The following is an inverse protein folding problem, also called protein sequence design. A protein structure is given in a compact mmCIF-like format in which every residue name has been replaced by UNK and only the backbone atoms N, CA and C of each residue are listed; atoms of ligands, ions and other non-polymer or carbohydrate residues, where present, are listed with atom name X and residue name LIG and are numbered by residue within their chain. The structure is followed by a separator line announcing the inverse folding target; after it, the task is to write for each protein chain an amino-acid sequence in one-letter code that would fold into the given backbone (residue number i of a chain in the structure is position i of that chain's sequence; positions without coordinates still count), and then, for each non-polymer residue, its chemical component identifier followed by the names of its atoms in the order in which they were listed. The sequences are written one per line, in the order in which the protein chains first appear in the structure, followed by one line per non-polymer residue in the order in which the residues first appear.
data_IF_787130392780
#
_entry.id   IF_787130392780
#
_cell.length_a   1.000
_cell.length_b   1.000
_cell.length_c   1.000
_cell.angle_alpha   90.00
_cell.angle_beta   90.00
_cell.angle_gamma   90.00
#
_symmetry.space_group_name_H-M   'P 1'
#
loop_
_entity.id
_entity.type
_entity.pdbx_description
1 polymer ?
#
# COMPACT_ATOMS: atom_id res chain seq x y z
N UNK A 1 -37.55 31.15 5.14
CA UNK A 1 -37.35 30.03 5.74
C UNK A 1 -36.31 28.83 4.88
N UNK A 2 -35.10 29.21 5.24
CA UNK A 2 -34.07 28.59 4.29
C UNK A 2 -33.79 27.22 5.04
N UNK A 3 -33.67 26.05 4.13
CA UNK A 3 -33.75 24.98 4.16
C UNK A 3 -31.79 24.57 4.30
N UNK A 4 -31.17 24.17 5.11
CA UNK A 4 -30.03 24.22 4.73
C UNK A 4 -29.68 22.55 4.47
N UNK A 5 -29.62 22.44 3.24
CA UNK A 5 -29.06 21.52 2.74
C UNK A 5 -27.74 20.84 3.08
N UNK A 6 -28.46 19.69 3.90
CA UNK A 6 -27.24 18.64 4.36
C UNK A 6 -25.90 18.67 3.24
N UNK A 7 -24.57 19.16 3.62
CA UNK A 7 -23.59 19.01 3.16
C UNK A 7 -23.31 17.77 2.63
N UNK A 8 -23.27 17.31 1.47
CA UNK A 8 -23.69 15.65 0.75
C UNK A 8 -22.15 15.44 0.84
N UNK A 9 -22.15 14.39 1.38
CA UNK A 9 -20.35 13.93 1.16
C UNK A 9 -20.68 13.62 -0.65
N UNK A 10 -19.37 14.55 -1.39
CA UNK A 10 -19.32 14.34 -2.81
C UNK A 10 -18.53 13.06 -2.69
N UNK A 11 -19.41 12.30 -3.91
CA UNK A 11 -18.76 10.84 -3.52
C UNK A 11 -17.18 11.23 -4.68
N UNK A 12 -16.38 10.88 -4.46
CA UNK A 12 -15.02 10.88 -5.02
C UNK A 12 -15.08 10.26 -6.51
N UNK A 13 -14.24 11.30 -7.09
CA UNK A 13 -14.42 10.95 -8.83
C UNK A 13 -13.53 10.18 -9.22
N UNK A 14 -13.77 10.06 -10.57
CA UNK A 14 -13.11 8.35 -11.10
C UNK A 14 -11.75 9.10 -11.18
N UNK A 15 -11.27 9.85 -11.02
CA UNK A 15 -9.57 10.11 -11.27
C UNK A 15 -9.18 10.33 -9.69
N UNK A 16 -10.08 10.41 -8.56
CA UNK A 16 -9.38 10.47 -7.26
C UNK A 16 -9.09 8.96 -6.91
N UNK A 17 -10.77 7.70 -7.26
CA UNK A 17 -10.62 6.69 -6.61
C UNK A 17 -9.28 5.91 -7.71
N UNK A 18 -9.08 6.52 -8.90
CA UNK A 18 -7.57 5.71 -9.53
C UNK A 18 -6.31 6.24 -8.94
N UNK A 19 -6.17 7.27 -8.23
CA UNK A 19 -5.08 7.69 -7.44
C UNK A 19 -4.68 6.93 -6.30
N UNK A 20 -6.06 6.93 -5.56
CA UNK A 20 -6.02 6.19 -4.24
C UNK A 20 -6.08 4.36 -4.48
N UNK A 21 -5.89 4.09 -5.26
CA UNK A 21 -5.56 2.71 -6.17
C UNK A 21 -4.24 2.64 -6.31
N UNK A 22 -3.71 3.26 -7.01
CA UNK A 22 -2.26 3.61 -7.53
C UNK A 22 -1.68 3.51 -6.44
N UNK A 23 -1.62 4.31 -5.47
CA UNK A 23 -1.20 4.57 -4.01
C UNK A 23 -0.85 3.08 -3.47
N UNK A 24 -2.11 2.90 -2.71
CA UNK A 24 -2.69 2.04 -2.02
C UNK A 24 -1.53 0.33 -2.84
N UNK A 25 -1.70 0.22 -3.77
CA UNK A 25 -0.73 -1.07 -5.13
C UNK A 25 0.03 -0.93 -4.62
N UNK A 26 1.40 0.54 -5.13
CA UNK A 26 2.46 1.12 -4.73
C UNK A 26 2.90 0.70 -3.06
N UNK A 27 2.15 1.59 -2.26
CA UNK A 27 2.42 0.87 -0.55
C UNK A 27 2.31 -0.54 -0.25
N UNK A 28 1.62 -1.14 -0.60
CA UNK A 28 1.41 -2.63 -0.60
C UNK A 28 2.50 -3.23 -1.63
N UNK A 29 3.36 -2.66 -2.36
CA UNK A 29 4.48 -3.99 -3.16
C UNK A 29 5.34 -3.35 -2.49
N UNK A 30 5.41 -1.79 -1.32
CA UNK A 30 6.74 -1.45 -0.86
C UNK A 30 6.56 -2.05 0.33
N UNK A 31 5.50 -2.49 1.28
CA UNK A 31 5.53 -2.75 2.37
C UNK A 31 5.56 -4.47 2.29
N UNK A 32 5.83 -5.23 0.81
CA UNK A 32 5.68 -6.48 0.53
C UNK A 32 7.52 -6.65 0.41
N UNK A 33 8.06 -5.82 0.07
CA UNK A 33 9.53 -6.15 -0.49
C UNK A 33 10.35 -5.93 0.88
N UNK A 34 9.82 -4.72 1.86
CA UNK A 34 10.55 -4.25 2.92
C UNK A 34 10.33 -5.67 4.07
N UNK A 35 9.21 -6.19 4.26
CA UNK A 35 9.01 -7.64 4.70
C UNK A 35 9.45 -8.66 4.44
N UNK A 36 9.58 -8.69 3.10
CA UNK A 36 10.75 -10.01 2.60
C UNK A 36 12.50 -9.53 2.64
N UNK A 37 12.79 -8.74 2.93
CA UNK A 37 14.11 -8.12 3.37
C UNK A 37 14.49 -8.36 4.68
N UNK A 38 13.16 -7.93 5.78
CA UNK A 38 13.16 -8.52 7.21
C UNK A 38 12.83 -10.41 7.67
N UNK A 39 12.63 -10.74 6.77
CA UNK A 39 11.91 -11.96 6.62
C UNK A 39 13.92 -12.65 6.66
N UNK A 40 14.35 -12.56 6.07
CA UNK A 40 15.93 -13.18 5.69
C UNK A 40 17.16 -12.36 6.65
N UNK A 41 16.39 -11.46 7.79
CA UNK A 41 16.98 -11.68 8.88
C UNK A 41 16.11 -11.72 10.06
N UNK A 42 14.82 -12.58 9.78
CA UNK A 42 13.85 -12.44 11.05
C UNK A 42 14.84 -13.30 12.64
N UNK A 43 15.82 -13.93 12.47
CA UNK A 43 16.47 -14.36 13.40
C UNK A 43 17.70 -13.60 14.49
N UNK A 44 17.71 -12.37 13.58
CA UNK A 44 18.39 -11.14 14.40
C UNK A 44 17.99 -10.51 14.47
N UNK A 45 16.65 -10.09 13.98
CA UNK A 45 15.84 -9.17 14.01
C UNK A 45 14.45 -9.28 14.82
N UNK A 46 14.85 -7.91 16.02
CA UNK A 46 13.47 -8.26 17.37
C UNK A 46 11.99 -7.59 16.63
N UNK A 47 11.16 -8.20 17.00
CA UNK A 47 9.87 -7.79 16.40
C UNK A 47 9.46 -6.20 16.56
N UNK A 48 9.98 -5.07 17.62
CA UNK A 48 10.20 -3.79 17.60
C UNK A 48 10.74 -3.34 17.23
N UNK A 49 11.67 -4.14 16.08
CA UNK A 49 12.82 -3.28 15.31
C UNK A 49 12.42 -3.30 13.95
N UNK A 50 11.90 -4.71 13.67
CA UNK A 50 11.17 -4.62 12.69
C UNK A 50 9.58 -3.72 12.25
N UNK A 51 8.78 -3.70 13.33
CA UNK A 51 8.02 -3.09 13.34
C UNK A 51 8.11 -1.45 12.84
N UNK A 52 9.20 -0.92 13.49
CA UNK A 52 10.36 0.41 13.54
C UNK A 52 10.88 0.85 11.81
N UNK A 53 11.64 -0.34 11.59
CA UNK A 53 11.92 -0.55 9.81
C UNK A 53 10.84 -0.14 8.57
N UNK A 54 9.73 -1.22 8.72
CA UNK A 54 8.65 -1.07 8.16
C UNK A 54 8.02 -0.16 8.37
N UNK A 55 7.42 0.72 9.67
CA UNK A 55 6.96 1.76 9.67
C UNK A 55 7.71 3.34 8.92
N UNK A 56 8.97 3.15 9.49
CA UNK A 56 9.87 4.24 8.73
C UNK A 56 9.47 4.51 7.15
N UNK A 57 10.13 2.67 6.36
CA UNK A 57 10.07 2.95 5.14
C UNK A 57 8.87 3.11 4.87
N UNK A 58 7.61 2.66 5.01
CA UNK A 58 6.46 2.97 4.39
C UNK A 58 6.33 4.57 4.65
N UNK A 59 5.85 4.75 6.06
CA UNK A 59 5.54 6.38 6.00
C UNK A 59 6.68 7.85 5.43
N UNK A 60 8.18 7.14 5.06
CA UNK A 60 8.90 8.06 3.93
C UNK A 60 8.46 8.04 2.59
N UNK A 61 8.04 6.61 1.99
CA UNK A 61 7.49 6.02 0.15
C UNK A 61 6.16 7.01 0.54
N UNK A 62 5.21 7.15 1.68
CA UNK A 62 4.34 7.83 1.17
C UNK A 62 4.37 9.35 1.84
N UNK A 63 5.81 9.93 2.02
CA UNK A 63 5.85 10.83 2.05
C UNK A 63 6.56 11.57 0.67
N UNK A 64 7.81 10.65 0.34
CA UNK A 64 7.83 10.98 -1.36
C UNK A 64 6.86 10.80 -2.11
N UNK A 65 5.82 9.97 -2.38
CA UNK A 65 4.69 10.58 -2.74
C UNK A 65 3.84 11.44 -2.92
N UNK A 66 3.87 11.77 -1.71
CA UNK A 66 2.67 13.38 -1.50
C UNK A 66 3.83 14.29 -2.08
N UNK A 67 5.15 14.37 -1.81
CA UNK A 67 6.14 15.39 -2.34
C UNK A 67 5.82 15.06 -4.38
N UNK A 68 5.98 14.16 -4.82
CA UNK A 68 5.55 14.09 -6.09
C UNK A 68 4.37 14.54 -6.82
N UNK A 69 3.03 14.16 -6.06
CA UNK A 69 2.14 14.96 -6.00
C UNK A 69 1.93 15.92 -6.07
N UNK A 70 2.60 16.68 -5.24
CA UNK A 70 2.63 18.35 -5.17
C UNK A 70 3.31 18.62 -6.19
N UNK A 71 4.39 18.39 -6.10
CA UNK A 71 5.09 19.08 -7.51
C UNK A 71 4.43 18.69 -9.16
N UNK A 72 3.63 17.74 -9.49
CA UNK A 72 3.45 17.21 -10.49
C UNK A 72 2.13 18.44 -10.55
N UNK A 73 1.12 18.61 -9.53
CA UNK A 73 0.09 19.56 -8.97
C UNK A 73 0.71 21.03 -9.70
N UNK A 74 1.65 21.58 -9.22
CA UNK A 74 2.48 22.43 -9.39
C UNK A 74 2.94 22.88 -10.92
N UNK A 75 3.83 22.07 -11.45
CA UNK A 75 3.93 22.13 -12.99
C UNK A 75 3.05 22.19 -13.75
N UNK A 76 2.06 21.38 -13.37
CA UNK A 76 0.83 21.50 -14.52
C UNK A 76 -0.32 22.45 -14.15
N UNK A 77 -0.25 23.05 -13.47
CA UNK A 77 -1.44 23.83 -13.12
C UNK A 77 -0.88 25.58 -12.58
N UNK A 78 0.64 25.48 -12.38
CA UNK A 78 1.60 26.58 -11.73
C UNK A 78 0.95 27.35 -10.95
N UNK A 79 -0.03 26.67 -9.98
CA UNK A 79 -0.73 27.26 -8.66
C UNK A 79 -0.30 26.29 -7.96
N UNK A 80 -0.35 27.06 -6.24
CA UNK A 80 -0.81 25.75 -5.41
C UNK A 80 -1.65 24.80 -5.08
N UNK A 81 -1.54 24.18 -4.64
CA UNK A 81 -3.35 23.29 -4.40
C UNK A 81 -3.76 23.69 -3.55
N UNK A 82 -5.57 24.30 -4.01
CA UNK A 82 -6.05 24.52 -2.67
C UNK A 82 -6.24 23.68 -1.45
N UNK A 83 -6.97 24.47 -0.50
CA UNK A 83 -7.17 23.24 1.02
C UNK A 83 -7.83 22.42 0.53
N UNK A 84 -9.24 21.87 -0.19
CA UNK A 84 -9.61 20.81 -0.55
C UNK A 84 -8.70 19.97 -1.46
N UNK A 85 -8.45 20.33 -2.39
CA UNK A 85 -7.08 19.48 -3.21
C UNK A 85 -5.61 18.76 -1.77
N UNK A 86 -5.16 19.56 -1.12
CA UNK A 86 -4.59 19.11 -0.11
C UNK A 86 -4.95 18.14 0.86
N UNK A 87 -5.80 18.68 0.85
CA UNK A 87 -6.79 17.69 2.58
C UNK A 87 -6.95 16.30 1.35
N UNK A 88 -7.47 16.32 0.25
CA UNK A 88 -7.76 15.32 -0.30
C UNK A 88 -6.41 14.31 -0.65
N UNK A 89 -5.29 15.06 -0.70
CA UNK A 89 -3.90 14.19 -0.92
C UNK A 89 -3.72 13.86 0.60
N UNK A 90 -3.93 14.53 1.29
CA UNK A 90 -3.21 13.59 2.85
C UNK A 90 -4.31 12.53 3.19
N UNK A 91 -5.78 13.05 2.88
CA UNK A 91 -6.67 11.99 2.84
C UNK A 91 -6.38 10.08 1.79
N UNK A 92 -5.60 10.49 0.89
CA UNK A 92 -5.36 9.38 0.43
C UNK A 92 -3.93 8.97 1.07
N UNK A 93 -3.07 9.67 1.25
CA UNK A 93 -2.00 8.75 1.74
C UNK A 93 -2.08 8.37 2.70
N UNK A 94 -3.51 9.09 3.07
CA UNK A 94 -3.35 8.59 5.09
C UNK A 94 -4.28 7.24 5.19
N UNK A 95 -5.06 6.88 4.62
CA UNK A 95 -5.82 5.70 3.87
C UNK A 95 -4.91 4.20 3.36
N UNK A 96 -3.58 5.25 2.58
CA UNK A 96 -3.02 4.11 2.02
C UNK A 96 -2.07 3.39 3.40
N UNK A 97 -1.93 4.51 4.46
CA UNK A 97 -1.49 3.31 6.20
C UNK A 97 -1.98 2.37 6.71
N UNK A 98 -3.45 2.26 6.11
CA UNK A 98 -4.14 0.98 6.25
C UNK A 98 -3.74 -0.44 6.05
N UNK A 99 -2.81 -0.16 5.12
CA UNK A 99 -1.84 -1.39 4.45
C UNK A 99 -0.40 -2.05 5.44
N UNK A 100 -0.28 -0.77 6.51
CA UNK A 100 0.57 -1.50 7.33
C UNK A 100 -0.07 -2.00 8.93
N UNK A 101 -1.47 -1.54 8.53
CA UNK A 101 -2.17 -2.36 10.40
C UNK A 101 -1.62 -3.58 10.41
N UNK A 102 -1.86 -4.37 9.86
CA UNK A 102 -1.97 -6.17 9.51
C UNK A 102 -0.37 -6.46 9.96
N UNK A 103 0.12 -6.15 9.25
CA UNK A 103 1.87 -6.41 9.57
C UNK A 103 2.43 -5.71 11.01
N UNK A 104 1.72 -5.01 11.25
CA UNK A 104 2.44 -4.04 12.65
C UNK A 104 1.44 -5.03 14.27
N UNK A 105 0.31 -5.18 13.62
CA UNK A 105 -0.40 -6.33 14.53
C UNK A 105 0.21 -7.26 14.73
N UNK A 106 0.54 -8.42 13.61
CA UNK A 106 1.25 -9.46 13.59
C UNK A 106 2.67 -9.76 14.70
N UNK A 107 3.41 -8.28 13.95
CA UNK A 107 4.84 -7.58 14.99
C UNK A 107 4.45 -7.48 15.97
N UNK A 108 3.44 -6.68 16.75
CA UNK A 108 3.44 -6.67 18.11
C UNK A 108 2.87 -8.05 18.77
N UNK A 109 2.24 -8.52 18.43
CA UNK A 109 1.73 -10.26 18.38
C UNK A 109 3.02 -10.54 18.87
N UNK A 110 3.66 -11.09 18.08
CA UNK A 110 5.43 -11.56 18.07
C UNK A 110 6.27 -10.94 19.17
N UNK A 111 6.05 -9.54 19.46
CA UNK A 111 6.46 -8.96 20.41
C UNK A 111 6.13 -9.20 22.28
N UNK A 112 4.60 -9.89 22.18
CA UNK A 112 3.94 -10.38 22.85
C UNK A 112 4.44 -11.77 23.66
N UNK A 113 5.39 -12.04 22.31
CA UNK A 113 5.68 -13.62 22.82
C UNK A 113 4.70 -14.82 21.94
N UNK A 114 3.82 -14.41 21.34
CA UNK A 114 2.42 -15.16 21.05
C UNK A 114 3.54 -16.28 19.83
N UNK A 115 4.05 -15.57 19.12
CA UNK A 115 4.97 -16.37 17.98
C UNK A 115 6.59 -15.84 17.93
N UNK A 116 7.28 -15.93 16.67
CA UNK A 116 8.40 -15.70 16.96
C UNK A 116 8.47 -14.72 15.61
N UNK A 117 9.46 -13.59 15.56
CA UNK A 117 9.60 -12.72 14.38
C UNK A 117 9.12 -13.46 12.96
N UNK A 118 10.12 -14.60 12.66
CA UNK A 118 9.87 -15.10 11.34
C UNK A 118 8.73 -15.01 11.53
N UNK A 119 7.92 -16.15 11.68
CA UNK A 119 6.44 -16.46 12.08
C UNK A 119 5.56 -15.10 11.44
N UNK A 120 5.69 -13.97 12.54
CA UNK A 120 5.15 -13.17 12.16
C UNK A 120 5.11 -12.36 10.90
N UNK A 121 6.33 -12.47 10.51
CA UNK A 121 6.85 -11.85 9.18
C UNK A 121 6.41 -12.69 7.85
N UNK A 122 6.48 -14.35 7.96
CA UNK A 122 5.89 -14.93 6.99
C UNK A 122 4.01 -14.94 6.53
N UNK A 123 3.37 -14.98 7.47
CA UNK A 123 2.32 -14.45 7.72
C UNK A 123 2.06 -12.85 7.41
N UNK A 124 2.71 -11.80 7.38
CA UNK A 124 2.79 -10.54 7.16
C UNK A 124 2.77 -10.47 5.55
N UNK A 125 3.92 -11.47 4.67
CA UNK A 125 3.87 -11.89 3.29
C UNK A 125 2.48 -12.70 2.85
N UNK A 126 2.01 -13.76 3.24
CA UNK A 126 0.58 -14.11 2.85
C UNK A 126 -0.22 -12.79 3.32
N UNK A 127 -0.71 -12.40 4.08
CA UNK A 127 -1.93 -11.41 3.98
C UNK A 127 -1.64 -10.28 3.37
N UNK A 128 -0.42 -9.39 2.79
CA UNK A 128 -0.26 -8.98 1.87
C UNK A 128 0.10 -8.83 0.28
N UNK A 129 0.12 -10.29 0.48
CA UNK A 129 -0.04 -11.16 -1.48
C UNK A 129 -1.23 -11.11 -1.55
N UNK A 130 -2.22 -11.41 -0.50
CA UNK A 130 -3.56 -11.68 -0.78
C UNK A 130 -4.76 -10.34 -0.48
N UNK A 131 -3.98 -9.48 -0.06
CA UNK A 131 -4.47 -7.94 0.01
C UNK A 131 -4.18 -7.52 -1.44
N UNK A 132 -3.36 -7.74 -2.04
CA UNK A 132 -2.97 -7.07 -3.31
C UNK A 132 -3.78 -8.01 -4.51
N UNK A 133 -3.36 -9.04 -4.43
CA UNK A 133 -4.82 -9.80 -5.17
C UNK A 133 -5.78 -9.35 -5.23
N UNK A 134 -6.47 -9.28 -3.75
CA UNK A 134 -8.01 -8.83 -3.50
C UNK A 134 -8.55 -6.88 -4.34
N UNK A 135 -7.14 -6.16 -4.20
CA UNK A 135 -7.38 -5.20 -4.96
C UNK A 135 -7.33 -5.16 -5.78
N UNK A 136 -6.44 -5.59 -6.93
CA UNK A 136 -6.00 -6.16 -7.76
C UNK A 136 -8.03 -6.45 -8.85
N UNK A 137 -8.04 -7.39 -8.23
CA UNK A 137 -9.34 -8.16 -8.64
C UNK A 137 -11.17 -7.30 -8.24
N UNK A 138 -10.63 -6.84 -7.10
CA UNK A 138 -11.69 -5.45 -7.01
C UNK A 138 -11.87 -4.35 -7.86
N UNK A 139 -10.79 -4.15 -8.02
CA UNK A 139 -10.22 -2.81 -9.08
C UNK A 139 -11.12 -3.03 -10.64
N UNK A 140 -10.82 -4.18 -10.99
CA UNK A 140 -11.28 -5.06 -12.39
C UNK A 140 -12.70 -5.62 -12.85
N UNK A 141 -13.09 -6.13 -11.25
CA UNK A 141 -14.63 -7.14 -11.43
C UNK A 141 -15.38 -6.01 -11.81
N UNK A 142 -15.76 -4.65 -11.91
CA UNK A 142 -16.40 -3.67 -12.00
C UNK A 142 -16.21 -2.84 -13.51
N UNK A 143 -15.15 -3.20 -14.06
CA UNK A 143 -15.07 -2.84 -15.59
C UNK A 143 -15.78 -4.27 -16.23
N UNK A 144 -16.36 -3.44 -17.39
CA UNK A 144 -17.21 -4.20 -18.41
C UNK A 144 -15.94 -4.73 -19.66
N UNK A 145 -14.86 -5.74 -18.98
CA UNK A 145 -13.94 -6.13 -20.04
C UNK A 145 -13.91 -7.69 -19.87
N UNK A 146 -13.72 -7.96 -21.40
CA UNK A 146 -13.92 -9.31 -21.84
C UNK A 146 -12.60 -10.03 -20.59
N UNK A 147 -13.00 -11.45 -20.28
CA UNK A 147 -12.44 -12.30 -19.37
C UNK A 147 -11.14 -12.44 -19.64
N UNK A 148 -10.24 -12.32 -21.04
CA UNK A 148 -8.85 -12.15 -21.57
C UNK A 148 -8.32 -10.98 -20.97
N UNK A 149 -8.77 -10.13 -20.67
CA UNK A 149 -8.32 -8.69 -20.07
C UNK A 149 -8.14 -8.78 -18.95
N UNK A 150 -8.96 -9.50 -18.11
CA UNK A 150 -9.19 -9.00 -17.04
C UNK A 150 -8.26 -10.59 -15.91
N UNK A 151 -7.87 -11.77 -16.76
CA UNK A 151 -6.85 -12.75 -16.49
C UNK A 151 -5.78 -12.31 -16.68
N UNK A 152 -5.47 -11.40 -17.77
CA UNK A 152 -4.24 -10.85 -18.27
C UNK A 152 -3.73 -9.77 -17.02
N UNK A 153 -4.71 -8.96 -16.15
CA UNK A 153 -4.38 -7.96 -15.54
C UNK A 153 -3.96 -8.72 -13.98
N UNK A 154 -4.30 -10.31 -13.50
CA UNK A 154 -4.71 -10.79 -12.32
C UNK A 154 -3.24 -11.53 -12.43
N UNK A 155 -2.92 -11.83 -13.76
CA UNK A 155 -1.36 -12.45 -14.16
C UNK A 155 -0.45 -11.46 -14.16
N UNK A 156 -0.61 -10.18 -14.45
CA UNK A 156 0.08 -9.31 -14.64
C UNK A 156 0.94 -9.03 -12.86
N UNK A 157 -0.26 -9.41 -12.23
CA UNK A 157 -0.22 -8.52 -10.72
C UNK A 157 0.40 -9.56 -10.03
N UNK A 158 0.28 -11.24 -10.18
CA UNK A 158 0.79 -12.25 -9.84
C UNK A 158 2.37 -12.59 -10.23
N UNK A 159 2.69 -12.00 -11.52
CA UNK A 159 3.49 -12.14 -11.89
C UNK A 159 4.63 -11.08 -11.18
N UNK A 160 4.68 -9.90 -11.22
CA UNK A 160 5.15 -8.73 -10.25
C UNK A 160 5.03 -9.35 -8.86
N UNK A 161 4.22 -10.25 -8.41
CA UNK A 161 4.69 -10.56 -6.55
C UNK A 161 5.66 -11.53 -6.82
N UNK A 162 5.49 -12.39 -7.27
CA UNK A 162 6.44 -13.34 -7.58
C UNK A 162 7.81 -13.04 -8.55
N UNK A 163 7.97 -11.74 -9.04
CA UNK A 163 9.23 -11.12 -9.36
C UNK A 163 9.65 -10.41 -7.97
N UNK A 164 9.01 -10.19 -7.52
CA UNK A 164 9.47 -9.71 -5.58
C UNK A 164 9.99 -10.03 -5.04
N UNK A 165 9.42 -11.80 -4.91
CA UNK A 165 10.02 -12.51 -4.29
C UNK A 165 11.29 -13.08 -5.11
N UNK A 166 11.26 -13.43 -6.13
CA UNK A 166 12.64 -13.76 -6.49
C UNK A 166 13.74 -13.36 -6.38
N UNK A 167 13.66 -11.80 -6.74
CA UNK A 167 14.64 -10.54 -6.32
C UNK A 167 15.17 -10.65 -5.15
N UNK A 168 14.06 -11.18 -4.12
CA UNK A 168 14.94 -11.20 -2.32
C UNK A 168 15.49 -12.30 -2.87
N UNK A 169 15.17 -13.56 -2.65
CA UNK A 169 15.93 -14.63 -2.74
C UNK A 169 17.20 -15.07 -3.57
N UNK A 170 17.21 -14.01 -4.73
CA UNK A 170 18.38 -13.91 -5.05
C UNK A 170 19.39 -12.90 -4.58
N UNK A 171 18.81 -11.97 -3.83
CA UNK A 171 19.53 -11.01 -2.93
C UNK A 171 19.93 -11.78 -1.81
N UNK A 172 19.48 -12.49 -1.38
CA UNK A 172 19.98 -13.80 0.20
C UNK A 172 20.82 -14.64 -0.83
N UNK A 173 20.80 -14.92 -2.00
CA UNK A 173 21.53 -15.77 -2.23
C UNK A 173 23.28 -15.27 -2.90
N UNK A 174 23.38 -13.67 -2.58
CA UNK A 174 24.64 -13.21 -3.27
C UNK A 174 25.30 -12.50 -1.97
#
# INVERSE_FOLDING_TARGET
MNAIEPAGRTEPTASQRAASLKERVYISFTCLAVVLALRSHADETSPAAAAATLSIVVVGSLLGIFVADLLSHLTVHEELPSRPQLRHMVAVSTESLSVLVTPLLLLTAAGLGLWSTAVALQWAIVVLVVTLFVIGYLAIRRLDLPFRHKALIVFAEVVLSLLVIALELLAHNL
#
